data_IF_378645907935
#
_entry.id   IF_378645907935
#
_cell.length_a   1.000
_cell.length_b   1.000
_cell.length_c   1.000
_cell.angle_alpha   90.00
_cell.angle_beta   90.00
_cell.angle_gamma   90.00
#
_symmetry.space_group_name_H-M   'P 1'
#
loop_
_entity.id
_entity.type
_entity.pdbx_description
1 polymer ?
#
# COMPACT_ATOMS: atom_id res chain seq x y z
N UNK A 1 -4.41 13.90 9.97
CA UNK A 1 -3.60 13.31 8.92
C UNK A 1 -4.46 12.70 7.32
N UNK A 2 -4.71 13.35 6.42
CA UNK A 2 -4.83 12.71 5.22
C UNK A 2 -3.99 12.06 4.21
N UNK A 3 -4.70 10.58 3.55
CA UNK A 3 -4.61 9.57 3.04
C UNK A 3 -4.36 9.68 1.62
N UNK A 4 -3.69 9.73 0.60
CA UNK A 4 -3.67 9.19 -0.60
C UNK A 4 -3.27 7.61 -0.79
N UNK A 5 -4.58 7.25 -1.64
CA UNK A 5 -4.53 5.48 -1.54
C UNK A 5 -4.40 5.58 -2.89
N UNK A 6 -3.45 5.25 -3.29
CA UNK A 6 -3.29 4.49 -4.69
C UNK A 6 -3.53 3.29 -4.82
N UNK A 7 -4.42 2.80 -6.16
CA UNK A 7 -4.77 1.74 -6.10
C UNK A 7 -4.56 1.91 -8.09
N UNK A 8 -4.86 0.28 -8.63
CA UNK A 8 -4.76 -0.17 -9.68
C UNK A 8 -6.48 -0.51 -10.40
N UNK A 9 -7.74 -0.09 -9.30
CA UNK A 9 -8.89 -0.78 -9.53
C UNK A 9 -8.80 -2.02 -10.04
N UNK A 10 -8.07 -3.04 -9.83
CA UNK A 10 -8.13 -4.27 -9.95
C UNK A 10 -8.41 -4.96 -8.66
N UNK A 11 -9.44 -6.12 -8.60
CA UNK A 11 -9.55 -7.17 -7.08
C UNK A 11 -8.38 -7.33 -6.93
N UNK A 12 -8.65 -6.43 -5.16
CA UNK A 12 -7.57 -7.10 -4.27
C UNK A 12 -8.15 -7.32 -3.00
N UNK A 13 -8.77 -8.40 -2.38
CA UNK A 13 -8.76 -8.17 -1.06
C UNK A 13 -8.21 -7.82 0.01
N UNK A 14 -6.76 -7.79 -0.19
CA UNK A 14 -5.73 -7.04 0.85
C UNK A 14 -6.30 -5.55 0.87
N UNK A 15 -5.61 -5.20 -0.32
CA UNK A 15 -6.01 -3.63 -0.81
C UNK A 15 -7.43 -3.10 -0.49
N UNK A 16 -8.66 -3.70 -0.28
CA UNK A 16 -9.48 -3.37 -0.08
C UNK A 16 -10.33 -3.42 1.24
N UNK A 17 -9.49 -4.59 2.24
CA UNK A 17 -9.35 -4.38 3.42
C UNK A 17 -8.52 -3.37 3.71
N UNK A 18 -7.49 -2.99 3.67
CA UNK A 18 -6.71 -1.70 3.89
C UNK A 18 -7.32 -0.47 3.77
N UNK A 19 -7.90 -0.35 2.68
CA UNK A 19 -8.55 0.48 1.98
C UNK A 19 -9.78 1.17 3.90
N UNK A 20 -10.63 -0.04 3.67
CA UNK A 20 -11.82 0.04 4.63
C UNK A 20 -11.11 0.44 5.90
N UNK A 21 -9.91 -0.29 6.19
CA UNK A 21 -9.15 -0.23 7.55
C UNK A 21 -8.54 1.50 8.05
N UNK A 22 -8.37 2.25 6.72
CA UNK A 22 -7.63 3.17 6.81
C UNK A 22 -9.13 4.43 6.80
N UNK A 23 -10.14 3.66 6.24
CA UNK A 23 -11.40 4.68 6.48
C UNK A 23 -12.13 4.70 7.85
N UNK A 24 -11.62 3.41 8.20
CA UNK A 24 -12.63 3.46 9.64
C UNK A 24 -11.82 3.80 10.87
N UNK A 25 -10.62 4.25 10.55
CA UNK A 25 -9.07 5.03 11.75
C UNK A 25 -9.15 6.22 11.75
N UNK A 26 -9.08 6.80 10.74
CA UNK A 26 -8.82 8.34 9.87
C UNK A 26 -10.05 8.46 9.54
N UNK A 27 -11.42 8.38 9.30
CA UNK A 27 -12.69 8.91 9.00
C UNK A 27 -12.71 8.85 7.35
N UNK A 28 -13.57 8.54 6.35
CA UNK A 28 -13.51 8.43 5.12
C UNK A 28 -13.16 9.59 4.52
N UNK A 29 -13.77 10.77 4.79
CA UNK A 29 -13.16 12.03 4.41
C UNK A 29 -11.54 12.39 4.54
N UNK A 30 -11.43 11.68 5.37
CA UNK A 30 -9.14 11.24 5.07
C UNK A 30 -8.89 10.56 4.41
N UNK A 31 -9.30 9.70 3.47
CA UNK A 31 -8.57 8.95 2.66
C UNK A 31 -8.86 9.09 1.37
N UNK A 32 -8.55 9.44 0.18
CA UNK A 32 -8.21 9.79 -0.74
C UNK A 32 -7.87 8.46 -2.10
N UNK A 33 -8.20 7.44 -2.95
CA UNK A 33 -8.26 6.68 -3.79
C UNK A 33 -7.85 7.44 -5.00
N UNK A 34 -7.02 7.13 -5.92
CA UNK A 34 -6.94 7.52 -6.87
C UNK A 34 -5.95 5.87 -7.70
N UNK A 35 -6.40 5.68 -8.58
CA UNK A 35 -7.39 6.56 -9.92
C UNK A 35 -8.90 5.96 -8.89
N UNK A 36 -9.61 6.58 -8.92
CA UNK A 36 -10.84 6.60 -8.51
C UNK A 36 -11.56 5.19 -8.37
N UNK A 37 -11.37 4.04 -7.35
CA UNK A 37 -11.74 2.81 -7.95
C UNK A 37 -13.68 2.82 -7.51
N UNK A 38 -14.01 2.96 -8.47
CA UNK A 38 -16.04 2.33 -7.90
C UNK A 38 -16.51 1.97 -7.05
N UNK A 39 -15.76 0.45 -6.57
CA UNK A 39 -15.89 -0.55 -5.42
C UNK A 39 -15.66 -0.17 -4.67
N UNK A 40 -15.41 1.12 -4.03
CA UNK A 40 -14.93 1.63 -2.74
C UNK A 40 -16.50 2.59 -2.35
N UNK A 41 -16.79 3.19 -3.27
CA UNK A 41 -18.35 3.83 -3.32
C UNK A 41 -19.55 3.38 -3.24
N UNK A 42 -19.71 2.93 -4.28
CA UNK A 42 -20.59 1.73 -4.97
C UNK A 42 -21.04 0.45 -3.76
N UNK A 43 -22.50 0.92 -3.41
CA UNK A 43 -23.28 -0.81 -2.69
C UNK A 43 -23.01 -2.15 -3.73
N UNK A 44 -22.01 -2.88 -3.38
CA UNK A 44 -21.86 -4.49 -4.24
C UNK A 44 -22.57 -5.55 -3.51
N UNK A 45 -23.55 -6.23 -4.12
CA UNK A 45 -23.79 -7.21 -3.31
C UNK A 45 -22.59 -8.18 -3.21
N UNK A 46 -21.60 -7.91 -3.95
CA UNK A 46 -20.33 -9.05 -3.45
C UNK A 46 -19.19 -8.48 -2.43
N UNK A 47 -19.49 -7.15 -1.87
CA UNK A 47 -18.26 -6.79 -1.36
C UNK A 47 -19.13 -6.08 0.11
N UNK A 48 -19.56 -6.41 0.59
CA UNK A 48 -20.87 -6.02 1.63
C UNK A 48 -20.15 -5.75 2.70
N UNK A 49 -18.85 -6.09 3.09
CA UNK A 49 -17.62 -5.32 3.44
C UNK A 49 -17.08 -4.27 3.73
N UNK A 50 -17.46 -3.50 2.11
CA UNK A 50 -16.90 -2.69 2.12
C UNK A 50 -17.78 -1.28 2.50
N UNK A 51 -17.08 -0.55 3.04
CA UNK A 51 -17.94 0.74 3.55
C UNK A 51 -18.49 1.46 2.35
N UNK A 52 -19.84 2.02 1.97
CA UNK A 52 -20.23 2.81 1.59
C UNK A 52 -19.69 4.64 1.80
N UNK A 53 -18.79 4.55 1.29
CA UNK A 53 -18.18 5.88 1.77
C UNK A 53 -18.82 7.27 0.49
N UNK A 54 -19.04 8.36 0.47
CA UNK A 54 -18.73 9.17 -0.41
C UNK A 54 -17.85 9.58 -0.78
N UNK A 55 -17.75 8.63 -2.36
CA UNK A 55 -16.02 9.16 -3.52
C UNK A 55 -16.52 10.49 -3.93
N UNK A 56 -15.23 10.96 -4.24
CA UNK A 56 -15.05 11.87 -4.79
C UNK A 56 -13.80 11.64 -5.67
N UNK A 57 -14.34 11.74 -7.01
CA UNK A 57 -13.66 11.73 -8.35
C UNK A 57 -12.53 12.20 -8.04
N UNK A 58 -11.49 12.50 -8.15
CA UNK A 58 -9.90 13.20 -8.56
C UNK A 58 -9.75 13.10 -10.23
N UNK A 59 -9.01 14.06 -10.68
CA UNK A 59 -7.87 14.08 -11.57
C UNK A 59 -6.81 14.14 -11.38
N UNK A 60 -5.77 13.50 -12.17
CA UNK A 60 -4.73 13.60 -11.67
C UNK A 60 -3.79 14.98 -11.10
N UNK A 61 -4.19 15.57 -11.59
CA UNK A 61 -3.90 17.51 -11.57
C UNK A 61 -4.60 17.68 -10.27
N UNK A 62 -5.47 17.52 -9.59
CA UNK A 62 -6.07 17.50 -8.64
C UNK A 62 -5.39 16.82 -7.67
N UNK A 63 -5.23 15.49 -7.68
CA UNK A 63 -4.39 15.05 -6.49
C UNK A 63 -3.11 15.90 -6.70
N UNK A 64 -2.24 16.11 -7.59
CA UNK A 64 -1.19 16.93 -7.54
C UNK A 64 -1.37 18.26 -7.11
N UNK A 65 -2.59 19.17 -7.26
CA UNK A 65 -3.06 20.34 -6.06
C UNK A 65 -2.59 19.63 -4.88
N UNK A 66 -3.66 18.65 -4.18
CA UNK A 66 -3.65 18.15 -3.05
C UNK A 66 -2.49 18.14 -2.30
N UNK A 67 -1.31 17.59 -3.17
CA UNK A 67 -0.28 17.26 -2.89
C UNK A 67 0.93 18.38 -2.28
N UNK A 68 0.78 19.78 -3.69
CA UNK A 68 1.48 20.79 -3.45
C UNK A 68 1.04 21.81 -2.52
N UNK A 69 -0.40 21.91 -1.79
CA UNK A 69 -1.10 22.29 -1.24
C UNK A 69 -0.89 21.93 0.13
N UNK A 70 -0.03 20.59 0.20
CA UNK A 70 0.68 19.82 1.84
C UNK A 70 -0.94 19.49 2.58
N UNK A 71 -1.73 19.20 1.58
CA UNK A 71 -3.13 18.25 2.23
C UNK A 71 -3.20 16.89 2.15
N UNK A 72 -2.22 16.23 1.59
CA UNK A 72 -2.30 14.81 2.13
C UNK A 72 -0.81 14.65 2.57
N UNK A 73 -0.60 13.94 3.34
CA UNK A 73 0.52 13.84 4.21
C UNK A 73 0.93 11.91 4.19
N UNK A 74 0.77 11.42 3.69
CA UNK A 74 0.87 10.31 3.72
C UNK A 74 0.30 9.42 2.15
N UNK A 75 0.92 8.74 1.22
CA UNK A 75 1.10 7.99 0.28
C UNK A 75 0.97 6.33 0.78
N UNK A 76 -0.21 5.88 0.52
CA UNK A 76 0.44 4.24 0.55
C UNK A 76 -0.38 3.57 -0.66
N UNK A 77 0.84 2.64 -0.81
CA UNK A 77 0.67 2.09 -2.23
C UNK A 77 0.29 0.61 -2.26
N UNK A 78 -0.88 0.60 -2.72
CA UNK A 78 -2.03 -1.05 -2.26
C UNK A 78 -1.31 -1.91 -2.78
N UNK A 79 -0.65 -2.54 -3.29
CA UNK A 79 -0.10 -3.06 -4.37
C UNK A 79 1.41 -2.91 -5.01
N UNK A 80 1.79 -4.24 -5.10
CA UNK A 80 3.30 -3.99 -6.45
C UNK A 80 2.65 -4.22 -7.99
N UNK A 81 1.78 -3.53 -8.40
CA UNK A 81 0.95 -3.82 -9.45
C UNK A 81 1.67 -2.23 -10.44
N UNK A 82 2.16 -2.99 -11.51
CA UNK A 82 2.73 -1.74 -12.47
C UNK A 82 1.85 -0.75 -12.53
N UNK A 83 1.02 -0.25 -12.33
CA UNK A 83 0.37 0.67 -12.65
C UNK A 83 -0.32 1.46 -11.30
N UNK A 84 0.20 0.68 -10.05
CA UNK A 84 0.28 1.60 -9.06
C UNK A 84 1.82 2.10 -8.99
N UNK A 85 2.67 1.30 -9.38
CA UNK A 85 3.85 2.04 -9.28
C UNK A 85 3.84 3.70 -10.73
N UNK A 86 3.20 3.16 -11.98
CA UNK A 86 3.52 4.03 -12.99
C UNK A 86 2.51 5.44 -12.35
N UNK A 87 1.61 5.39 -11.56
CA UNK A 87 1.21 6.67 -11.21
C UNK A 87 2.45 7.53 -10.38
N UNK A 88 2.49 6.63 -9.00
CA UNK A 88 3.78 7.04 -8.25
C UNK A 88 4.65 8.20 -9.16
N UNK A 89 5.34 7.03 -10.37
CA UNK A 89 6.01 7.95 -11.11
C UNK A 89 5.43 9.18 -11.69
N UNK A 90 4.57 9.12 -12.08
CA UNK A 90 3.94 10.18 -13.04
C UNK A 90 3.70 11.41 -12.07
N UNK A 91 3.24 11.42 -10.74
CA UNK A 91 3.09 12.53 -9.89
C UNK A 91 4.25 13.22 -9.57
N UNK A 92 5.57 11.87 -9.38
CA UNK A 92 6.47 11.88 -8.50
C UNK A 92 7.52 13.25 -9.56
N UNK A 93 6.59 13.54 -11.06
CA UNK A 93 7.57 13.96 -11.40
C UNK A 93 7.32 15.20 -11.80
N UNK A 94 5.84 15.23 -11.21
CA UNK A 94 5.18 17.01 -11.58
C UNK A 94 4.95 17.62 -10.14
N UNK A 95 5.23 17.15 -8.66
CA UNK A 95 5.40 17.29 -7.29
C UNK A 95 6.34 16.70 -6.59
N UNK A 96 7.37 17.29 -5.74
CA UNK A 96 7.53 16.50 -4.31
C UNK A 96 6.33 15.71 -3.74
N UNK A 97 6.67 14.18 -3.64
CA UNK A 97 5.83 13.88 -2.96
C UNK A 97 6.28 13.42 -1.08
N UNK A 98 4.71 13.67 -0.24
CA UNK A 98 4.83 12.97 0.95
C UNK A 98 5.67 11.54 1.20
N UNK A 99 5.98 11.25 2.42
CA UNK A 99 5.84 10.17 2.80
C UNK A 99 5.44 9.00 1.95
N UNK A 100 6.22 7.67 1.35
CA UNK A 100 5.53 6.76 1.03
C UNK A 100 5.78 5.53 1.52
N UNK A 101 4.38 4.46 2.17
CA UNK A 101 4.36 3.27 2.25
C UNK A 101 3.91 2.05 1.26
N UNK A 102 4.68 1.24 1.15
CA UNK A 102 4.52 0.31 0.30
C UNK A 102 3.92 -1.16 0.99
N UNK A 103 2.60 -1.56 0.29
CA UNK A 103 1.88 -2.80 0.57
C UNK A 103 2.53 -3.98 -0.31
N UNK A 104 2.68 -4.78 -0.11
CA UNK A 104 3.50 -6.38 -0.46
C UNK A 104 2.35 -7.17 -0.24
N UNK A 105 1.22 -7.62 -1.05
CA UNK A 105 0.10 -8.64 -0.98
C UNK A 105 0.48 -10.02 -1.35
N UNK A 106 1.62 -10.02 -2.39
CA UNK A 106 1.84 -11.18 -2.92
C UNK A 106 2.28 -12.42 -2.01
N UNK A 107 1.59 -13.57 -2.44
CA UNK A 107 2.08 -14.97 -2.02
C UNK A 107 3.19 -15.89 -1.66
N UNK A 108 4.36 -14.50 -2.12
CA UNK A 108 5.49 -15.46 -1.98
C UNK A 108 6.69 -14.34 -0.69
N UNK A 109 7.59 -14.73 -0.62
CA UNK A 109 8.31 -14.29 0.62
C UNK A 109 9.29 -13.32 -0.09
N UNK A 110 9.70 -13.29 -1.12
CA UNK A 110 10.52 -12.47 -1.80
C UNK A 110 10.26 -10.54 -1.82
N UNK A 111 11.48 -10.30 -1.20
CA UNK A 111 11.05 -8.98 -1.19
C UNK A 111 11.33 -7.76 -2.37
N UNK A 112 10.83 -7.21 -2.98
CA UNK A 112 10.51 -6.43 -4.32
C UNK A 112 11.23 -5.43 -4.40
N UNK A 113 12.49 -5.21 -3.91
CA UNK A 113 13.80 -4.12 -3.69
C UNK A 113 13.61 -3.45 -4.66
N UNK A 114 13.91 -3.47 -6.22
CA UNK A 114 13.93 -2.69 -7.02
C UNK A 114 12.50 -1.86 -6.80
N UNK A 115 11.18 -2.61 -6.72
CA UNK A 115 10.05 -1.65 -6.65
C UNK A 115 9.79 -0.70 -5.35
N UNK A 116 10.54 -1.02 -4.11
CA UNK A 116 10.31 -0.59 -3.27
C UNK A 116 11.15 0.77 -3.72
N UNK A 117 12.52 0.64 -3.87
CA UNK A 117 13.65 1.81 -4.50
C UNK A 117 12.63 2.98 -5.61
N UNK A 118 12.42 2.26 -6.64
CA UNK A 118 11.78 3.29 -8.07
C UNK A 118 10.48 4.10 -7.07
N UNK A 119 9.52 3.41 -6.18
CA UNK A 119 8.82 4.03 -5.41
C UNK A 119 8.77 5.15 -4.83
N UNK A 120 10.28 4.96 -4.16
CA UNK A 120 10.92 5.88 -3.08
C UNK A 120 10.50 5.77 -1.63
N UNK A 121 9.47 4.69 -1.15
CA UNK A 121 8.87 4.04 0.06
C UNK A 121 9.89 4.38 1.23
N UNK A 122 9.11 4.57 1.91
CA UNK A 122 10.30 4.36 3.20
C UNK A 122 9.63 3.77 4.09
N UNK A 123 8.61 2.88 3.98
CA UNK A 123 8.38 1.26 4.66
C UNK A 123 7.68 0.53 3.92
N UNK A 124 8.11 -0.80 3.63
CA UNK A 124 7.81 -1.76 3.26
C UNK A 124 6.84 -2.93 4.20
N UNK A 125 5.62 -3.06 3.86
CA UNK A 125 4.63 -3.86 4.47
C UNK A 125 4.54 -5.26 3.26
N UNK A 126 5.16 -6.44 4.25
CA UNK A 126 5.09 -7.67 3.48
C UNK A 126 4.39 -8.67 3.82
N UNK A 127 3.10 -9.16 3.47
CA UNK A 127 2.15 -10.27 3.88
C UNK A 127 2.42 -11.74 4.40
N UNK A 128 3.18 -12.01 3.16
CA UNK A 128 4.10 -13.71 3.47
C UNK A 128 5.88 -13.66 3.93
N UNK A 129 5.87 -12.30 4.94
CA UNK A 129 7.44 -12.12 5.44
C UNK A 129 7.80 -13.01 6.31
N UNK A 130 8.21 -14.11 5.50
CA UNK A 130 9.23 -15.21 6.56
C UNK A 130 10.50 -14.58 7.34
N UNK A 131 10.20 -14.12 8.55
CA UNK A 131 11.13 -13.32 9.13
C UNK A 131 11.86 -14.98 10.07
N UNK A 132 12.73 -15.33 8.86
CA UNK A 132 14.13 -16.52 9.29
C UNK A 132 13.84 -17.11 10.34
N UNK A 133 12.68 -18.38 9.93
CA UNK A 133 12.43 -19.22 10.81
C UNK A 133 13.06 -20.76 10.71
N UNK A 134 14.28 -20.50 9.61
CA UNK A 134 15.17 -21.77 9.40
C UNK A 134 16.27 -21.67 10.26
N UNK A 135 16.43 -22.66 11.23
CA UNK A 135 17.37 -22.49 12.45
C UNK A 135 18.28 -23.67 11.75
N UNK A 136 19.65 -23.03 11.00
CA UNK A 136 20.67 -24.27 10.52
C UNK A 136 21.62 -23.14 10.11
N UNK A 137 22.55 -24.12 9.23
CA UNK A 137 23.93 -23.43 9.03
C UNK A 137 23.42 -22.60 7.86
N UNK A 138 22.27 -23.32 6.92
CA UNK A 138 21.96 -22.48 5.58
C UNK A 138 21.34 -21.08 5.43
N UNK A 139 20.49 -21.41 7.14
CA UNK A 139 19.71 -20.12 6.70
C UNK A 139 20.73 -18.86 7.51
N UNK A 140 21.60 -19.65 7.92
CA UNK A 140 23.00 -18.33 8.09
C UNK A 140 23.74 -17.68 7.48
N UNK A 141 23.91 -18.79 6.43
CA UNK A 141 24.71 -18.15 5.08
C UNK A 141 23.48 -17.67 4.27
N UNK A 142 22.48 -17.99 4.53
CA UNK A 142 21.53 -16.83 3.38
C UNK A 142 21.13 -15.58 3.84
N UNK A 143 20.87 -15.51 5.33
CA UNK A 143 21.05 -14.53 6.47
C UNK A 143 22.08 -13.44 5.92
N UNK A 144 23.29 -14.18 6.05
CA UNK A 144 24.02 -13.10 5.94
C UNK A 144 24.65 -12.85 4.54
N UNK A 145 24.18 -13.54 3.10
CA UNK A 145 24.09 -12.77 2.00
C UNK A 145 23.04 -11.94 1.74
N UNK A 146 22.17 -12.18 2.28
CA UNK A 146 20.91 -11.20 2.51
C UNK A 146 21.23 -9.69 3.25
N UNK A 147 21.83 -10.05 4.33
CA UNK A 147 22.72 -8.41 5.14
C UNK A 147 23.14 -8.13 4.38
N UNK A 148 24.31 -8.68 3.95
CA UNK A 148 25.55 -8.15 3.15
C UNK A 148 25.36 -7.02 1.72
N UNK A 149 23.73 -7.56 1.35
CA UNK A 149 23.44 -6.99 -0.09
C UNK A 149 22.20 -5.71 0.66
N UNK A 150 21.99 -5.90 1.90
CA UNK A 150 21.26 -5.45 1.60
C UNK A 150 20.55 -4.44 3.30
N UNK A 151 21.69 -4.16 3.86
CA UNK A 151 21.30 -3.67 5.09
C UNK A 151 20.03 -2.01 5.48
N UNK A 152 20.14 -1.54 4.42
CA UNK A 152 19.25 -0.71 4.24
C UNK A 152 17.33 -1.18 4.04
N UNK A 153 17.67 -2.37 3.41
CA UNK A 153 15.73 -2.44 3.29
C UNK A 153 15.21 -3.48 4.11
N UNK A 154 16.00 -4.28 5.46
CA UNK A 154 15.59 -4.87 6.17
C UNK A 154 15.16 -4.13 7.47
N UNK A 155 15.77 -2.77 7.89
CA UNK A 155 14.99 -2.22 9.00
C UNK A 155 14.00 -1.02 8.64
N UNK A 156 13.50 -1.33 7.28
CA UNK A 156 12.29 -0.86 6.83
C UNK A 156 10.99 -1.50 6.53
N UNK A 157 11.30 -3.22 6.02
CA UNK A 157 10.25 -4.27 6.05
C UNK A 157 10.00 -4.81 7.10
N UNK A 158 8.31 -4.68 7.29
CA UNK A 158 7.61 -4.63 8.08
C UNK A 158 6.45 -6.09 7.71
N UNK A 159 6.39 -7.04 8.72
CA UNK A 159 5.24 -7.93 8.28
C UNK A 159 3.80 -7.27 8.58
N UNK A 160 2.99 -7.45 7.31
CA UNK A 160 1.82 -7.40 7.71
C UNK A 160 0.86 -8.41 8.10
N UNK A 161 0.14 -8.42 9.14
CA UNK A 161 -0.72 -9.56 9.32
C UNK A 161 -1.67 -9.81 8.47
N UNK A 162 -2.83 -10.76 8.36
CA UNK A 162 -3.85 -10.71 7.86
C UNK A 162 -4.50 -9.88 7.76
N UNK A 163 -5.19 -8.60 7.29
CA UNK A 163 -5.95 -8.00 7.84
C UNK A 163 -7.47 -8.44 7.48
N UNK A 164 -8.16 -8.65 8.37
CA UNK A 164 -9.77 -8.93 8.15
C UNK A 164 -10.43 -8.03 8.53
N UNK A 165 -11.75 -7.74 8.05
CA UNK A 165 -12.90 -6.71 8.18
C UNK A 165 -13.81 -7.40 9.48
N UNK A 166 -13.89 -7.21 10.65
CA UNK A 166 -14.61 -7.34 11.45
C UNK A 166 -15.97 -7.81 11.34
N UNK A 167 -16.75 -7.40 10.18
CA UNK A 167 -18.12 -7.93 9.80
C UNK A 167 -17.99 -9.60 9.26
N UNK A 168 -16.66 -9.43 8.42
CA UNK A 168 -16.58 -10.90 8.15
C UNK A 168 -16.17 -11.98 8.35
N UNK A 169 -16.30 -12.11 10.18
CA UNK A 169 -16.08 -13.11 11.13
C UNK A 169 -17.45 -13.01 11.84
N UNK A 170 -17.93 -14.52 11.35
CA UNK A 170 -19.28 -15.20 11.29
C UNK A 170 -19.54 -14.99 13.21
#
# INVERSE_FOLDING_TARGET
MRVLYLTDCSPDYLADQIYVGLCRVLGPEHVVDFPFNPHYHIPSQRLSYLTQTPGISYEEDDIVALVREQKIDLIVLSALRSGVIATVERLARKVPLPPRVMIDGEDDAHIRRELFRTSGSSLYFKREYRWHRERGFRGRIERWREFKSNNYVFERVHPLPFAIVQETIP
#
